data_IF_352804462484
#
_entry.id   IF_352804462484
#
_cell.length_a   1.000
_cell.length_b   1.000
_cell.length_c   1.000
_cell.angle_alpha   90.00
_cell.angle_beta   90.00
_cell.angle_gamma   90.00
#
_symmetry.space_group_name_H-M   'P 1'
#
loop_
_entity.id
_entity.type
_entity.pdbx_description
1 polymer ?
#
# COMPACT_ATOMS: atom_id res chain seq x y z
N UNK A 1 -38.54 -35.12 -50.58
CA UNK A 1 -38.18 -33.56 -50.52
C UNK A 1 -37.82 -33.49 -48.80
N UNK A 2 -38.98 -33.56 -47.95
CA UNK A 2 -38.34 -33.62 -46.67
C UNK A 2 -37.29 -33.87 -46.09
N UNK A 3 -37.15 -35.68 -46.41
CA UNK A 3 -35.66 -35.69 -45.65
C UNK A 3 -34.24 -35.14 -46.06
N UNK A 4 -34.18 -34.47 -47.57
CA UNK A 4 -33.28 -33.93 -47.86
C UNK A 4 -33.15 -32.37 -47.51
N UNK A 5 -34.15 -31.98 -47.18
CA UNK A 5 -34.04 -30.49 -46.28
C UNK A 5 -33.55 -30.61 -44.73
N UNK A 6 -34.57 -31.30 -44.32
CA UNK A 6 -33.95 -31.91 -42.70
C UNK A 6 -32.63 -32.32 -42.70
N UNK A 7 -32.10 -33.03 -43.71
CA UNK A 7 -30.65 -33.77 -43.62
C UNK A 7 -29.58 -31.87 -43.64
N UNK A 8 -29.92 -31.16 -44.76
CA UNK A 8 -29.43 -29.99 -44.83
C UNK A 8 -29.52 -29.19 -43.35
N UNK A 9 -30.21 -28.91 -42.74
CA UNK A 9 -30.32 -28.12 -41.63
C UNK A 9 -29.38 -28.88 -40.46
N UNK A 10 -29.81 -30.55 -40.33
CA UNK A 10 -28.82 -30.66 -39.56
C UNK A 10 -27.32 -30.94 -39.67
N UNK A 11 -26.80 -31.04 -40.97
CA UNK A 11 -25.30 -30.48 -41.13
C UNK A 11 -24.86 -29.09 -40.98
N UNK A 12 -26.14 -28.23 -41.19
CA UNK A 12 -25.85 -26.65 -41.06
C UNK A 12 -25.61 -26.85 -39.35
N UNK A 13 -26.55 -27.15 -38.83
CA UNK A 13 -26.29 -26.74 -37.25
C UNK A 13 -25.19 -27.64 -36.88
N UNK A 14 -24.33 -28.92 -37.02
CA UNK A 14 -23.29 -29.30 -36.60
C UNK A 14 -22.05 -28.41 -37.06
N UNK A 15 -22.55 -27.94 -38.58
CA UNK A 15 -20.77 -27.11 -38.30
C UNK A 15 -20.61 -25.45 -37.25
N UNK A 16 -21.65 -25.21 -37.45
CA UNK A 16 -21.88 -23.75 -36.37
C UNK A 16 -21.88 -24.36 -35.11
N UNK A 17 -21.74 -25.85 -34.76
CA UNK A 17 -21.92 -25.68 -33.04
C UNK A 17 -20.50 -26.07 -33.31
N UNK A 18 -19.94 -26.78 -33.70
CA UNK A 18 -18.11 -26.94 -33.72
C UNK A 18 -17.57 -26.13 -34.12
N UNK A 19 -17.80 -24.98 -34.74
CA UNK A 19 -17.04 -23.71 -35.37
C UNK A 19 -17.35 -23.01 -33.79
N UNK A 20 -18.40 -23.21 -32.93
CA UNK A 20 -18.36 -22.34 -31.86
C UNK A 20 -17.86 -22.79 -30.60
N UNK A 21 -17.82 -24.51 -30.67
CA UNK A 21 -16.87 -24.63 -29.46
C UNK A 21 -14.87 -24.29 -29.69
N UNK A 22 -15.25 -24.91 -31.04
CA UNK A 22 -13.56 -24.17 -31.79
C UNK A 22 -13.19 -22.62 -31.71
N UNK A 23 -13.97 -21.60 -31.41
CA UNK A 23 -13.87 -20.81 -31.44
C UNK A 23 -14.26 -20.19 -29.65
N UNK A 24 -14.40 -20.83 -28.72
CA UNK A 24 -14.38 -21.14 -27.24
C UNK A 24 -13.04 -21.85 -27.05
N UNK A 25 -12.98 -22.36 -27.37
CA UNK A 25 -11.10 -23.06 -26.57
C UNK A 25 -10.02 -22.18 -27.57
N UNK A 26 -10.14 -21.75 -28.37
CA UNK A 26 -9.61 -20.50 -28.88
C UNK A 26 -9.47 -18.96 -28.09
N UNK A 27 -10.62 -18.46 -27.50
CA UNK A 27 -10.68 -17.78 -26.98
C UNK A 27 -10.20 -18.10 -25.44
N UNK A 28 -10.36 -18.93 -25.04
CA UNK A 28 -9.93 -19.83 -23.53
C UNK A 28 -7.99 -19.41 -23.65
N UNK A 29 -7.65 -19.81 -24.55
CA UNK A 29 -6.19 -20.03 -25.27
C UNK A 29 -5.84 -18.23 -24.89
N UNK A 30 -6.43 -17.39 -25.51
CA UNK A 30 -6.34 -16.23 -25.94
C UNK A 30 -6.44 -15.68 -24.54
N UNK A 31 -7.19 -15.62 -23.30
CA UNK A 31 -7.15 -14.98 -22.46
C UNK A 31 -6.59 -15.38 -21.65
N UNK A 32 -5.66 -16.71 -21.31
CA UNK A 32 -4.93 -17.34 -20.69
C UNK A 32 -3.02 -16.57 -20.84
N UNK A 33 -2.79 -16.52 -22.11
CA UNK A 33 -1.80 -15.17 -22.61
C UNK A 33 -2.18 -13.81 -22.27
N UNK A 34 -3.47 -13.43 -22.88
CA UNK A 34 -3.22 -12.03 -22.07
C UNK A 34 -3.27 -12.12 -20.74
N UNK A 35 -3.79 -12.70 -19.78
CA UNK A 35 -3.94 -12.62 -18.52
C UNK A 35 -2.07 -12.97 -17.83
N UNK A 36 -1.29 -13.58 -18.39
CA UNK A 36 -0.16 -13.92 -17.72
C UNK A 36 0.45 -12.57 -18.47
N UNK A 37 0.17 -12.15 -19.99
CA UNK A 37 0.85 -10.76 -20.34
C UNK A 37 0.61 -9.59 -19.20
N UNK A 38 -0.56 -9.70 -18.93
CA UNK A 38 -0.92 -8.26 -18.10
C UNK A 38 -0.85 -8.28 -16.76
N UNK A 39 -0.41 -9.59 -16.09
CA UNK A 39 0.48 -10.15 -15.24
C UNK A 39 1.67 -9.29 -15.22
N UNK A 40 2.63 -10.29 -15.96
CA UNK A 40 3.78 -9.53 -15.93
C UNK A 40 4.26 -8.27 -16.13
N UNK A 41 3.40 -7.01 -16.78
CA UNK A 41 3.35 -6.23 -17.03
C UNK A 41 3.07 -5.32 -15.56
N UNK A 42 2.14 -6.02 -14.72
CA UNK A 42 2.04 -5.26 -13.48
C UNK A 42 2.81 -5.73 -12.71
N UNK A 43 3.91 -6.83 -12.55
CA UNK A 43 4.75 -7.17 -11.64
C UNK A 43 5.79 -5.93 -12.01
N UNK A 44 6.06 -5.72 -13.56
CA UNK A 44 7.10 -5.33 -13.54
C UNK A 44 6.74 -3.51 -13.16
N UNK A 45 5.75 -3.45 -13.43
CA UNK A 45 5.61 -1.81 -12.69
C UNK A 45 5.66 -2.06 -11.11
N UNK A 46 5.29 -2.98 -10.64
CA UNK A 46 5.33 -3.13 -9.19
C UNK A 46 6.74 -3.15 -8.74
N UNK A 47 7.86 -3.50 -9.16
CA UNK A 47 9.01 -3.49 -8.81
C UNK A 47 9.32 -2.04 -9.03
N UNK A 48 9.03 -1.62 -10.01
CA UNK A 48 9.64 -0.31 -9.96
C UNK A 48 8.90 0.55 -9.23
N UNK A 49 8.02 0.86 -9.36
CA UNK A 49 7.27 1.50 -8.13
C UNK A 49 7.93 1.59 -6.69
N UNK A 50 8.07 0.07 -6.18
CA UNK A 50 8.66 -0.21 -5.12
C UNK A 50 10.50 -0.09 -4.76
N UNK A 51 10.98 0.26 -5.89
CA UNK A 51 12.35 0.73 -6.26
C UNK A 51 12.15 2.26 -6.30
N UNK A 52 10.99 2.56 -6.81
CA UNK A 52 11.13 4.55 -6.44
C UNK A 52 10.57 4.37 -4.62
N UNK A 53 10.14 3.64 -4.71
CA UNK A 53 9.54 4.34 -2.58
C UNK A 53 10.60 3.63 -2.25
N UNK A 54 11.59 2.59 -2.25
CA UNK A 54 12.85 2.55 -1.53
C UNK A 54 13.93 3.38 -1.54
N UNK A 55 14.13 4.57 -2.85
CA UNK A 55 14.56 5.64 -3.01
C UNK A 55 14.00 6.88 -2.72
N UNK A 56 12.66 6.90 -2.93
CA UNK A 56 12.23 8.08 -2.29
C UNK A 56 12.04 8.49 -0.24
N UNK A 57 11.92 7.73 -0.21
CA UNK A 57 11.52 7.51 1.80
C UNK A 57 12.49 8.03 2.09
N UNK A 58 12.32 9.14 2.84
CA UNK A 58 13.69 9.30 3.31
C UNK A 58 13.93 8.91 4.62
N UNK A 59 15.21 8.66 4.60
CA UNK A 59 16.09 8.52 5.72
C UNK A 59 15.60 8.81 7.02
N UNK A 60 15.33 8.10 7.94
CA UNK A 60 14.79 8.39 9.51
C UNK A 60 16.03 10.01 10.11
N UNK A 61 17.25 9.86 9.63
CA UNK A 61 17.63 10.97 9.71
C UNK A 61 17.37 11.91 8.85
N UNK A 62 17.08 12.19 7.54
CA UNK A 62 16.56 12.98 7.02
C UNK A 62 15.33 13.24 7.53
N UNK A 63 14.13 12.60 7.21
CA UNK A 63 12.97 12.63 8.04
C UNK A 63 13.31 13.74 8.93
N UNK A 64 14.19 13.42 10.19
CA UNK A 64 14.50 13.90 11.45
C UNK A 64 15.35 15.32 10.78
N UNK A 65 16.16 15.53 10.29
CA UNK A 65 17.04 16.54 9.84
C UNK A 65 15.85 17.25 9.20
N UNK A 66 14.42 16.99 8.55
CA UNK A 66 13.61 18.08 7.42
C UNK A 66 12.90 18.93 8.57
N UNK A 67 11.96 17.64 10.04
CA UNK A 67 11.36 18.37 11.27
C UNK A 67 12.53 18.89 11.48
N UNK A 68 13.69 19.06 12.29
CA UNK A 68 14.64 19.93 12.84
C UNK A 68 14.87 20.97 11.58
N UNK A 69 14.79 20.80 10.67
CA UNK A 69 15.31 22.39 9.32
C UNK A 69 13.35 23.14 9.43
N UNK A 70 12.53 22.45 9.71
CA UNK A 70 11.11 23.33 10.24
C UNK A 70 10.94 23.31 11.35
N UNK A 71 11.00 22.92 12.62
CA UNK A 71 10.73 23.17 13.91
C UNK A 71 11.89 23.06 14.46
N UNK A 72 13.30 22.58 14.32
CA UNK A 72 14.44 23.24 14.71
C UNK A 72 15.04 24.37 14.62
N UNK A 73 14.40 25.30 13.27
CA UNK A 73 14.93 26.58 12.39
C UNK A 73 14.36 27.40 14.07
N UNK A 74 13.58 27.24 15.07
CA UNK A 74 13.66 28.22 16.05
C UNK A 74 15.09 28.46 16.92
N UNK A 75 15.44 27.13 16.76
CA UNK A 75 17.01 27.52 17.81
C UNK A 75 17.74 28.06 16.66
N UNK A 76 17.56 27.83 15.21
CA UNK A 76 19.10 27.92 14.23
C UNK A 76 18.85 29.46 13.73
N UNK A 77 19.26 30.41 14.20
CA UNK A 77 18.95 32.01 13.53
C UNK A 77 19.42 31.83 12.49
N UNK A 78 19.14 32.14 10.98
CA UNK A 78 19.77 32.83 9.59
C UNK A 78 21.18 32.03 9.31
N UNK A 79 20.41 31.41 8.28
CA UNK A 79 21.44 31.35 6.97
C UNK A 79 20.84 30.86 5.87
N UNK A 80 19.70 31.17 4.84
CA UNK A 80 19.20 29.97 4.34
C UNK A 80 19.96 30.83 3.03
N UNK A 81 20.53 29.82 1.96
CA UNK A 81 21.21 30.46 0.61
C UNK A 81 20.09 31.42 0.02
N UNK A 82 20.92 32.64 -0.89
CA UNK A 82 20.09 33.85 -1.20
C UNK A 82 19.38 32.92 -2.68
N UNK A 83 19.37 31.86 -3.40
CA UNK A 83 18.35 31.11 -4.39
C UNK A 83 17.11 30.34 -3.84
N UNK A 84 16.79 30.52 -1.80
CA UNK A 84 15.55 29.74 -1.53
C UNK A 84 14.80 30.70 -1.55
N UNK A 85 13.58 31.08 -2.00
CA UNK A 85 12.73 31.88 -1.88
C UNK A 85 11.20 31.61 -0.86
N UNK A 86 11.88 30.81 0.41
CA UNK A 86 11.61 30.18 1.16
C UNK A 86 10.04 31.20 1.77
N UNK A 87 9.08 31.33 1.70
CA UNK A 87 8.09 32.34 2.52
C UNK A 87 8.46 32.30 4.07
N UNK A 88 8.35 33.74 4.53
CA UNK A 88 8.53 33.75 6.36
C UNK A 88 7.70 32.72 7.31
N UNK A 89 8.10 31.70 7.80
CA UNK A 89 7.38 31.18 8.49
C UNK A 89 6.26 31.75 9.47
N UNK A 90 5.27 31.18 9.73
CA UNK A 90 4.51 31.94 10.08
C UNK A 90 4.61 31.84 11.45
N UNK A 91 5.18 32.94 11.83
CA UNK A 91 5.87 33.27 13.74
C UNK A 91 5.13 33.08 14.68
N UNK A 92 4.23 32.95 14.88
CA UNK A 92 3.66 32.79 16.41
C UNK A 92 2.36 31.66 16.65
N UNK A 93 2.49 30.46 16.03
CA UNK A 93 1.44 29.21 16.38
C UNK A 93 1.60 29.02 17.96
N UNK A 94 0.94 29.32 18.58
CA UNK A 94 0.31 28.59 20.27
C UNK A 94 1.09 27.48 20.18
N UNK A 95 1.83 27.35 21.62
CA UNK A 95 1.77 25.99 22.43
C UNK A 95 0.07 25.02 22.15
N UNK A 96 0.44 23.95 21.76
CA UNK A 96 -0.63 23.25 21.78
C UNK A 96 -0.65 22.76 23.49
N UNK A 97 -2.24 22.65 23.67
CA UNK A 97 -2.46 22.61 25.59
C UNK A 97 -1.58 21.17 25.67
N UNK A 98 -0.97 21.41 27.33
CA UNK A 98 -0.58 19.71 28.11
C UNK A 98 -1.75 19.04 27.87
N UNK A 99 -0.24 17.34 27.46
CA UNK A 99 -1.01 16.09 27.79
C UNK A 99 -2.02 16.08 28.89
N UNK A 100 -2.96 15.29 28.62
CA UNK A 100 -3.81 14.49 29.93
C UNK A 100 -2.75 13.97 30.82
N UNK A 101 -3.12 13.63 32.22
CA UNK A 101 -2.32 12.78 33.08
C UNK A 101 -2.29 11.58 32.50
N UNK A 102 -0.84 10.70 32.59
CA UNK A 102 -0.96 9.57 32.85
C UNK A 102 -1.64 8.43 33.87
N UNK A 103 -2.16 7.21 33.17
CA UNK A 103 -2.68 6.72 34.24
C UNK A 103 -2.29 6.09 35.31
N UNK A 104 -3.09 6.04 36.37
CA UNK A 104 -2.65 5.46 37.75
C UNK A 104 -1.67 4.27 37.55
N UNK A 105 -0.27 4.31 38.63
CA UNK A 105 0.58 2.84 38.64
C UNK A 105 -0.80 1.78 39.10
N UNK A 106 0.45 0.69 38.32
CA UNK A 106 -0.40 -0.41 38.61
C UNK A 106 -0.13 -0.90 40.17
N UNK A 107 -0.99 -1.52 41.38
CA UNK A 107 -1.05 -1.84 42.50
C UNK A 107 0.66 -2.41 42.92
N UNK A 108 0.92 -2.50 43.94
CA UNK A 108 2.04 -3.04 43.97
C UNK A 108 2.09 -4.29 44.36
N UNK A 109 2.64 -5.59 44.40
CA UNK A 109 2.87 -6.61 44.42
C UNK A 109 2.57 -6.88 45.86
N UNK A 110 1.78 -8.10 46.99
CA UNK A 110 1.40 -8.26 47.83
C UNK A 110 2.62 -8.76 48.94
N UNK A 111 2.76 -8.13 50.09
CA UNK A 111 3.54 -8.36 51.17
C UNK A 111 4.08 -10.06 51.06
N UNK A 112 5.71 -10.07 51.46
CA UNK A 112 6.11 -11.93 52.17
C UNK A 112 5.14 -12.22 52.90
N UNK A 113 4.58 -13.17 53.02
CA UNK A 113 3.77 -14.01 54.64
C UNK A 113 5.20 -13.97 55.41
N UNK A 114 4.57 -13.49 56.94
CA UNK A 114 4.98 -13.21 57.83
C UNK A 114 5.73 -14.31 58.68
N UNK A 115 6.76 -14.62 59.45
CA UNK A 115 7.38 -15.88 59.74
C UNK A 115 6.24 -16.47 60.86
N UNK A 116 6.06 -17.83 60.92
CA UNK A 116 5.79 -18.71 61.62
C UNK A 116 5.96 -18.58 63.55
N UNK A 117 4.79 -18.40 64.11
CA UNK A 117 4.71 -17.98 65.68
C UNK A 117 5.90 -19.06 66.26
N UNK A 118 6.55 -18.61 67.31
CA UNK A 118 7.50 -19.69 68.02
C UNK A 118 6.33 -20.03 69.89
N UNK A 119 6.54 -21.23 69.74
CA UNK A 119 6.08 -21.45 71.04
C UNK A 119 6.23 -21.84 72.04
#
# INVERSE_FOLDING_TARGET
>A
MSTTFVAGIAGITTVITVFSIGMVLYLVNDINNFYDEALAELSSFNDMANSAWHEMRPSYQDARERRSAVFGARVRRQQWPAHCNCGTPPGRCPAGPPGPPGLPGAPGEPGVQGQPGRP
#
